data_IF_191894814237
#
_entry.id   IF_191894814237
#
_cell.length_a   1.000
_cell.length_b   1.000
_cell.length_c   1.000
_cell.angle_alpha   90.00
_cell.angle_beta   90.00
_cell.angle_gamma   90.00
#
_symmetry.space_group_name_H-M   'P 1'
#
loop_
_entity.id
_entity.type
_entity.pdbx_description
1 polymer ?
#
# COMPACT_ATOMS: atom_id res chain seq x y z
N UNK A 1 -40.86 -13.12 -7.66
CA UNK A 1 -39.84 -13.66 -6.33
C UNK A 1 -38.58 -14.63 -6.91
N UNK A 2 -37.70 -14.77 -6.87
CA UNK A 2 -36.69 -15.61 -7.02
C UNK A 2 -36.54 -16.22 -5.78
N UNK A 3 -36.07 -17.78 -6.18
CA UNK A 3 -35.88 -18.57 -5.05
C UNK A 3 -34.38 -18.65 -4.89
N UNK A 4 -33.47 -17.53 -5.44
CA UNK A 4 -32.14 -17.32 -4.81
C UNK A 4 -31.89 -16.05 -4.39
N UNK A 5 -30.60 -15.17 -4.33
CA UNK A 5 -30.18 -14.26 -4.08
C UNK A 5 -28.62 -14.60 -4.28
N UNK A 6 -27.93 -13.66 -5.12
CA UNK A 6 -26.64 -13.48 -5.30
C UNK A 6 -26.11 -12.68 -4.44
N UNK A 7 -24.64 -13.16 -4.36
CA UNK A 7 -23.81 -11.73 -3.62
C UNK A 7 -22.40 -12.08 -4.97
N UNK A 8 -21.53 -10.88 -5.08
CA UNK A 8 -19.95 -11.01 -5.33
C UNK A 8 -18.97 -10.27 -4.44
N UNK A 9 -18.17 -10.53 -3.90
CA UNK A 9 -16.83 -9.84 -3.79
C UNK A 9 -15.69 -10.49 -4.82
N UNK A 10 -14.85 -9.01 -5.21
CA UNK A 10 -13.95 -8.87 -6.11
C UNK A 10 -12.89 -8.67 -5.10
N UNK A 11 -10.98 -9.95 -5.17
CA UNK A 11 -10.27 -9.26 -4.36
C UNK A 11 -9.14 -8.62 -4.82
N UNK A 12 -8.05 -8.19 -3.88
CA UNK A 12 -7.28 -7.41 -4.59
C UNK A 12 -6.68 -7.72 -5.71
N UNK A 13 -6.43 -8.87 -6.24
CA UNK A 13 -6.09 -9.71 -7.53
C UNK A 13 -6.95 -9.73 -8.50
N UNK A 14 -7.86 -9.23 -8.31
CA UNK A 14 -9.14 -9.09 -9.49
C UNK A 14 -9.82 -10.68 -9.51
N UNK A 15 -9.78 -11.71 -9.04
CA UNK A 15 -10.56 -12.63 -8.90
C UNK A 15 -11.98 -11.97 -8.63
N UNK A 16 -13.16 -12.31 -9.12
CA UNK A 16 -14.35 -12.35 -8.81
C UNK A 16 -15.19 -13.50 -8.14
N UNK A 17 -15.78 -13.65 -7.10
CA UNK A 17 -16.21 -14.98 -6.37
C UNK A 17 -17.35 -14.48 -6.16
N UNK A 18 -18.56 -15.18 -6.87
CA UNK A 18 -20.29 -15.02 -6.98
C UNK A 18 -20.62 -16.27 -6.08
N UNK A 19 -21.32 -15.85 -5.49
CA UNK A 19 -21.95 -16.63 -4.02
C UNK A 19 -23.48 -17.15 -4.59
N UNK A 20 -23.80 -17.90 -4.79
CA UNK A 20 -25.30 -18.57 -5.21
C UNK A 20 -26.12 -19.04 -3.95
N UNK A 21 -27.30 -18.30 -2.94
CA UNK A 21 -27.67 -18.38 -2.23
C UNK A 21 -29.44 -18.91 -2.32
N UNK A 22 -29.85 -20.11 -2.29
CA UNK A 22 -31.20 -20.66 -2.46
C UNK A 22 -31.97 -19.32 -1.48
N UNK A 23 -32.87 -19.35 -1.42
CA UNK A 23 -34.30 -18.51 -0.61
C UNK A 23 -35.50 -19.58 -0.30
N UNK A 24 -35.55 -20.18 1.06
CA UNK A 24 -36.70 -20.37 1.16
C UNK A 24 -36.33 -22.19 1.78
N UNK A 25 -37.51 -22.75 2.70
CA UNK A 25 -37.21 -24.10 3.08
C UNK A 25 -37.13 -24.95 2.12
N UNK A 26 -37.18 -25.02 1.07
CA UNK A 26 -36.74 -25.92 0.19
C UNK A 26 -35.76 -25.47 -0.64
N UNK A 27 -34.61 -24.61 -0.37
CA UNK A 27 -33.42 -23.65 -1.48
C UNK A 27 -33.03 -23.42 -0.30
N UNK A 28 -32.09 -24.70 0.21
CA UNK A 28 -31.15 -23.88 1.15
C UNK A 28 -29.48 -24.19 1.02
N UNK A 29 -29.43 -24.45 -0.64
CA UNK A 29 -28.15 -24.94 -1.01
C UNK A 29 -27.27 -23.26 -1.24
N UNK A 30 -25.93 -24.05 -1.14
CA UNK A 30 -25.35 -22.45 -1.76
C UNK A 30 -24.19 -23.13 -2.55
N UNK A 31 -24.03 -22.21 -3.80
CA UNK A 31 -23.06 -22.80 -4.81
C UNK A 31 -21.80 -21.70 -5.02
N UNK A 32 -20.90 -21.62 -5.40
CA UNK A 32 -19.70 -20.91 -5.84
C UNK A 32 -18.99 -21.16 -6.78
N UNK A 33 -19.13 -20.17 -7.15
CA UNK A 33 -18.16 -19.96 -9.06
C UNK A 33 -17.18 -18.81 -8.70
N UNK A 34 -15.59 -19.07 -8.85
CA UNK A 34 -15.01 -18.05 -9.00
C UNK A 34 -14.19 -17.96 -10.71
N UNK A 35 -14.23 -16.60 -11.09
CA UNK A 35 -13.94 -15.98 -12.35
C UNK A 35 -12.16 -15.74 -12.25
N UNK A 36 -11.49 -15.74 -12.74
CA UNK A 36 -10.08 -15.63 -12.08
C UNK A 36 -10.13 -14.49 -12.76
N UNK A 37 -9.08 -13.51 -12.66
CA UNK A 37 -8.74 -12.24 -12.32
C UNK A 37 -8.10 -12.16 -14.22
N UNK A 38 -7.95 -13.33 -14.37
CA UNK A 38 -7.46 -13.11 -16.39
C UNK A 38 -8.35 -12.77 -16.97
N UNK A 39 -9.69 -13.45 -16.55
CA UNK A 39 -11.04 -13.49 -17.12
C UNK A 39 -11.70 -11.69 -16.79
N UNK A 40 -11.69 -11.27 -16.07
CA UNK A 40 -11.89 -10.06 -15.76
C UNK A 40 -11.63 -9.25 -16.12
N UNK A 41 -12.79 -8.36 -16.77
CA UNK A 41 -11.87 -7.22 -18.13
C UNK A 41 -11.28 -5.78 -17.41
N UNK A 42 -11.36 -5.68 -16.01
CA UNK A 42 -11.12 -4.62 -15.12
C UNK A 42 -9.57 -5.21 -14.12
N UNK A 43 -8.93 -3.92 -14.58
CA UNK A 43 -7.42 -4.42 -13.60
C UNK A 43 -7.54 -4.28 -12.24
N UNK A 44 -6.42 -5.20 -11.87
CA UNK A 44 -6.67 -5.81 -9.93
C UNK A 44 -6.05 -4.51 -9.68
N UNK A 45 -6.46 -4.38 -8.30
CA UNK A 45 -5.91 -2.83 -7.52
C UNK A 45 -4.72 -3.63 -6.95
N UNK A 46 -4.07 -4.55 -6.91
CA UNK A 46 -2.56 -5.10 -6.53
C UNK A 46 -1.86 -4.67 -7.60
N UNK A 47 -2.13 -4.34 -9.24
CA UNK A 47 -1.64 -4.08 -10.38
C UNK A 47 -0.94 -2.58 -10.12
N UNK A 48 -1.36 -1.58 -9.18
CA UNK A 48 -1.79 -0.44 -9.09
C UNK A 48 -0.49 -0.11 -7.99
N UNK A 49 0.15 -1.17 -6.82
CA UNK A 49 1.22 -0.99 -6.12
C UNK A 49 2.38 -1.03 -7.09
N UNK A 50 2.75 -0.51 -7.79
CA UNK A 50 4.12 -0.17 -8.60
C UNK A 50 4.93 0.37 -7.21
N UNK A 51 6.78 -0.13 -7.50
CA UNK A 51 7.85 0.39 -7.07
C UNK A 51 7.58 2.50 -7.23
N UNK A 52 7.90 2.82 -5.87
CA UNK A 52 8.44 3.88 -5.44
C UNK A 52 9.31 4.67 -5.66
N UNK A 53 9.53 5.29 -6.88
CA UNK A 53 10.87 5.98 -7.50
C UNK A 53 11.02 7.36 -6.77
N UNK A 54 11.97 6.85 -5.55
CA UNK A 54 12.78 8.51 -5.01
C UNK A 54 13.83 9.34 -6.21
N UNK A 55 12.92 10.42 -6.05
CA UNK A 55 14.03 12.04 -7.10
C UNK A 55 14.54 12.28 -6.27
N UNK A 56 14.55 12.48 -4.90
CA UNK A 56 15.21 13.40 -3.73
C UNK A 56 15.56 12.46 -2.26
N UNK A 57 16.39 13.01 -1.74
CA UNK A 57 16.60 12.41 -0.56
C UNK A 57 18.12 12.99 0.05
N UNK A 58 18.14 13.86 0.75
CA UNK A 58 18.92 15.01 1.47
C UNK A 58 18.93 15.50 2.84
N UNK A 59 19.89 15.49 3.27
CA UNK A 59 19.76 15.91 4.88
C UNK A 59 19.42 17.33 4.40
N UNK A 60 18.72 18.08 5.25
CA UNK A 60 18.78 19.71 5.23
C UNK A 60 18.56 20.40 6.51
N UNK A 61 18.72 21.76 6.15
CA UNK A 61 19.27 22.51 7.96
C UNK A 61 18.03 22.44 8.71
N UNK A 62 18.27 22.19 10.14
CA UNK A 62 17.54 22.42 10.61
C UNK A 62 17.65 20.93 11.46
N UNK A 63 18.67 19.69 11.32
CA UNK A 63 18.26 18.11 10.99
C UNK A 63 17.35 17.38 10.71
N UNK A 64 17.36 17.92 9.31
CA UNK A 64 16.19 17.22 8.86
C UNK A 64 16.48 16.04 7.67
N UNK A 65 15.58 15.51 7.51
CA UNK A 65 15.73 14.77 5.86
C UNK A 65 14.66 15.06 5.12
N UNK A 66 14.58 15.75 3.82
CA UNK A 66 13.90 16.05 2.84
C UNK A 66 13.49 14.98 1.83
N UNK A 67 13.05 14.09 1.53
CA UNK A 67 12.39 12.53 1.14
C UNK A 67 11.57 13.20 -0.32
N UNK A 68 11.42 12.97 -1.17
CA UNK A 68 10.74 13.72 -2.88
C UNK A 68 10.52 12.16 -3.18
N UNK A 69 9.40 11.99 -4.28
CA UNK A 69 9.15 10.51 -4.89
C UNK A 69 8.13 10.91 -6.41
N UNK A 70 8.15 10.05 -7.02
CA UNK A 70 7.45 10.56 -8.53
C UNK A 70 5.94 9.94 -7.94
N UNK A 71 5.03 10.35 -8.31
CA UNK A 71 3.17 10.65 -7.98
C UNK A 71 2.82 8.84 -8.39
N UNK A 72 2.21 7.91 -7.85
CA UNK A 72 1.87 7.06 -8.29
C UNK A 72 0.63 7.03 -8.65
N UNK A 73 -0.33 6.84 -9.53
CA UNK A 73 -1.89 7.10 -9.35
C UNK A 73 -2.83 5.59 -9.18
N UNK A 74 -3.98 5.96 -8.62
CA UNK A 74 -4.94 4.74 -8.52
C UNK A 74 -4.20 4.23 -7.10
N UNK A 75 -3.59 4.38 -6.00
CA UNK A 75 -3.23 4.18 -4.72
C UNK A 75 -4.11 4.86 -3.98
N UNK A 76 -4.26 4.33 -2.67
CA UNK A 76 -4.27 5.10 -1.45
C UNK A 76 -3.41 5.95 -0.81
N UNK A 77 -2.27 5.99 -0.69
CA UNK A 77 -1.38 5.76 -0.66
C UNK A 77 0.37 5.67 0.08
N UNK A 78 0.96 6.37 0.52
CA UNK A 78 2.57 5.60 0.94
C UNK A 78 2.61 5.56 2.20
N UNK A 79 3.37 4.84 2.31
CA UNK A 79 4.27 3.94 3.86
C UNK A 79 5.43 4.64 3.84
N UNK A 80 5.89 5.33 4.55
CA UNK A 80 7.34 5.92 4.99
C UNK A 80 7.95 4.94 6.14
N UNK A 81 8.96 4.62 6.41
CA UNK A 81 9.90 3.98 7.58
C UNK A 81 11.40 4.21 7.71
N UNK A 82 11.23 4.97 8.75
CA UNK A 82 12.61 5.01 9.36
C UNK A 82 13.46 5.17 10.58
N UNK A 83 14.79 4.41 10.67
CA UNK A 83 15.19 4.30 11.86
C UNK A 83 16.99 4.32 11.66
N UNK A 84 17.31 4.66 13.17
CA UNK A 84 19.49 4.75 13.18
C UNK A 84 19.85 3.41 12.67
N UNK A 85 19.10 2.07 12.85
CA UNK A 85 19.50 0.89 12.46
C UNK A 85 18.92 0.28 10.93
N UNK A 86 20.07 -0.30 9.97
CA UNK A 86 19.91 -1.31 8.76
C UNK A 86 18.41 -1.53 9.16
N UNK A 87 18.97 -2.56 10.25
CA UNK A 87 17.60 -3.74 10.26
C UNK A 87 16.55 -3.12 10.38
N UNK A 88 16.08 -1.76 10.29
CA UNK A 88 14.64 -1.14 10.80
C UNK A 88 14.19 -1.22 12.13
N UNK A 89 15.23 -2.31 13.30
CA UNK A 89 14.77 -1.81 14.81
C UNK A 89 14.22 -1.14 15.34
N UNK A 90 13.20 -0.66 15.89
CA UNK A 90 12.72 0.53 16.54
C UNK A 90 12.12 1.19 15.51
N UNK A 91 12.02 1.31 14.42
CA UNK A 91 11.27 2.30 13.22
C UNK A 91 10.33 3.09 13.74
N UNK A 92 10.26 4.05 13.35
CA UNK A 92 9.34 5.23 12.71
C UNK A 92 8.32 4.91 11.66
N UNK A 93 7.01 4.73 11.63
CA UNK A 93 6.35 4.91 10.12
C UNK A 93 5.40 5.53 10.30
N UNK A 94 5.27 6.04 8.61
CA UNK A 94 4.48 7.28 8.80
C UNK A 94 3.53 7.06 7.20
N UNK A 95 2.13 7.18 7.56
CA UNK A 95 1.38 7.40 6.40
C UNK A 95 1.12 8.41 5.66
N UNK A 96 1.27 8.38 4.84
CA UNK A 96 0.87 9.96 3.80
C UNK A 96 -0.02 9.43 2.57
N UNK A 97 -1.02 10.49 2.44
CA UNK A 97 -2.30 10.40 1.65
C UNK A 97 -1.45 10.05 -0.13
N UNK A 98 -2.22 9.63 -1.05
CA UNK A 98 -1.88 9.80 -2.63
C UNK A 98 -1.30 10.55 -3.01
N UNK A 99 -1.60 11.80 -2.72
CA UNK A 99 -1.30 13.55 -3.01
C UNK A 99 0.19 14.00 -2.80
N UNK A 100 1.01 12.81 -1.27
CA UNK A 100 1.64 13.88 -1.04
C UNK A 100 3.20 13.20 -1.77
N UNK A 101 3.81 13.95 -2.58
CA UNK A 101 5.15 14.07 -3.42
C UNK A 101 6.57 13.83 -2.27
N UNK A 102 6.22 14.07 -1.32
CA UNK A 102 7.42 14.83 -0.58
C UNK A 102 6.94 14.57 1.06
N UNK A 103 7.89 14.47 1.82
CA UNK A 103 8.30 14.29 3.12
C UNK A 103 9.11 15.40 3.97
N UNK A 104 9.30 15.80 5.49
CA UNK A 104 10.40 16.47 5.67
C UNK A 104 10.20 15.64 7.20
N UNK A 105 11.35 15.17 7.51
CA UNK A 105 11.30 14.47 8.99
C UNK A 105 11.07 15.36 10.12
N UNK A 106 10.28 15.34 11.21
CA UNK A 106 10.79 15.92 12.26
C UNK A 106 12.34 15.75 12.60
N UNK A 107 13.23 16.88 13.27
CA UNK A 107 14.40 17.04 14.07
C UNK A 107 14.74 15.74 14.36
N UNK A 108 16.05 15.62 13.89
CA UNK A 108 16.95 14.19 14.14
C UNK A 108 18.28 14.73 14.79
N UNK A 109 18.57 13.51 15.47
CA UNK A 109 20.45 13.59 15.83
C UNK A 109 21.41 13.73 15.15
N UNK A 110 21.87 15.20 15.87
CA UNK A 110 23.42 15.35 14.69
C UNK A 110 24.11 14.15 14.92
N UNK A 111 24.98 14.19 13.79
CA UNK A 111 26.17 13.14 13.46
C UNK A 111 25.71 11.24 13.43
N UNK A 112 23.97 11.21 13.68
CA UNK A 112 23.82 10.02 13.27
C UNK A 112 23.25 9.85 11.91
N UNK A 113 23.25 8.28 11.56
CA UNK A 113 23.07 7.88 10.43
C UNK A 113 21.19 7.48 10.44
N UNK A 114 20.74 7.63 9.55
CA UNK A 114 19.24 7.21 9.30
C UNK A 114 19.13 6.46 8.30
N UNK A 115 18.31 5.48 8.36
CA UNK A 115 17.72 4.60 7.18
C UNK A 115 16.68 4.74 6.93
N UNK A 116 16.52 5.24 5.67
CA UNK A 116 14.99 5.67 5.21
C UNK A 116 14.11 4.01 4.29
N UNK A 117 12.94 3.51 4.10
CA UNK A 117 12.24 2.98 2.99
C UNK A 117 10.85 3.87 2.95
N UNK A 118 10.73 4.22 1.60
CA UNK A 118 8.70 3.62 1.08
C UNK A 118 8.44 2.35 0.87
N UNK A 119 7.40 2.58 0.58
CA UNK A 119 6.54 1.78 -0.41
C UNK A 119 4.98 2.30 -0.37
N UNK A 120 4.57 1.75 -1.56
CA UNK A 120 3.11 2.32 -1.75
C UNK A 120 2.13 1.44 -1.22
N UNK A 121 0.51 1.57 -1.10
CA UNK A 121 -0.05 1.30 -0.40
C UNK A 121 -1.55 1.39 -0.60
N UNK A 122 -2.69 0.32 -0.94
CA UNK A 122 -3.93 0.36 -0.79
C UNK A 122 -4.76 -0.27 0.11
N UNK A 123 -5.66 0.39 -0.07
CA UNK A 123 -7.01 -0.26 1.11
C UNK A 123 -7.99 -0.72 -0.06
N UNK A 124 -8.17 -1.80 0.18
CA UNK A 124 -8.99 -2.50 -1.01
C UNK A 124 -9.83 -3.66 0.24
N UNK A 125 -11.24 -3.43 0.16
CA UNK A 125 -12.14 -4.23 1.11
C UNK A 125 -11.93 -3.98 2.64
N UNK A 126 -11.62 -2.42 2.84
CA UNK A 126 -10.65 -2.81 4.08
C UNK A 126 -9.29 -3.10 4.84
N UNK A 127 -8.86 -3.74 3.83
CA UNK A 127 -7.68 -4.18 4.51
C UNK A 127 -6.65 -3.48 3.44
N UNK A 128 -5.40 -3.39 4.05
CA UNK A 128 -3.85 -2.78 3.73
C UNK A 128 -3.63 -4.09 2.79
N UNK A 129 -3.17 -3.52 1.62
CA UNK A 129 -2.07 -4.27 0.62
C UNK A 129 -0.95 -3.15 0.46
N UNK A 130 0.39 -3.89 0.94
CA UNK A 130 1.65 -3.26 0.43
C UNK A 130 2.16 -3.32 -0.75
N UNK A 131 2.78 -2.64 -1.03
CA UNK A 131 4.26 -2.81 -2.80
C UNK A 131 5.15 -3.24 -2.22
N UNK A 132 6.27 -3.14 -2.74
CA UNK A 132 7.75 -3.53 -2.17
C UNK A 132 7.92 -1.80 -1.60
N UNK A 133 8.87 -2.58 -0.66
CA UNK A 133 9.91 -1.28 -0.50
C UNK A 133 11.14 -1.08 -1.06
N UNK A 134 11.24 0.26 -1.41
CA UNK A 134 12.29 0.88 -2.15
C UNK A 134 13.89 0.48 -1.44
N UNK A 135 14.88 0.34 -2.60
CA UNK A 135 16.10 0.02 -1.59
C UNK A 135 16.51 1.07 -0.66
N UNK A 136 17.00 0.48 0.39
CA UNK A 136 17.49 1.45 1.96
C UNK A 136 18.11 2.92 1.26
N UNK A 137 17.79 3.90 1.85
CA UNK A 137 18.58 4.91 1.22
C UNK A 137 18.84 5.44 2.76
N UNK A 138 20.37 5.44 3.07
CA UNK A 138 21.00 5.42 3.76
C UNK A 138 21.44 7.21 3.53
N UNK A 139 21.65 8.32 5.02
CA UNK A 139 21.87 9.35 5.42
C UNK A 139 22.64 9.64 6.52
N UNK A 140 23.51 10.51 6.66
CA UNK A 140 24.31 10.89 7.70
C UNK A 140 23.67 12.02 8.28
N UNK A 141 23.22 12.32 9.36
CA UNK A 141 22.89 14.36 9.44
C UNK A 141 24.03 14.83 9.73
N UNK A 142 23.85 16.13 8.77
CA UNK A 142 25.39 16.76 8.80
C UNK A 142 25.03 18.36 9.59
N UNK A 143 23.81 18.41 9.04
CA UNK A 143 23.07 19.93 8.85
C UNK A 143 21.87 19.94 9.60
#
# INVERSE_FOLDING_TARGET
NTDYYVTHVTDVDGNVTVKFYGKGARYTGTCTKTIKAKNNPNPSARSYLKDVVITKAKNIKGKKVELKWKKIKKITGYQLRYSKKKSFKGQKKITLDQKVKKYKTKKLKKKKTYYFKIRSYIIYNGKKYYGDWTNTIRIKIKK
#
